data_IF_325934540009
#
_entry.id   IF_325934540009
#
_cell.length_a   1.000
_cell.length_b   1.000
_cell.length_c   1.000
_cell.angle_alpha   90.00
_cell.angle_beta   90.00
_cell.angle_gamma   90.00
#
_symmetry.space_group_name_H-M   'P 1'
#
loop_
_entity.id
_entity.type
_entity.pdbx_description
1 polymer ?
#
# COMPACT_ATOMS: atom_id res chain seq x y z
N UNK A 1 -1.10 -43.67 -28.89
CA UNK A 1 -0.68 -42.28 -29.35
C UNK A 1 -0.46 -41.69 -28.36
N UNK A 2 0.96 -41.60 -28.40
CA UNK A 2 2.16 -40.94 -27.27
C UNK A 2 1.79 -40.76 -26.07
N UNK A 3 1.91 -41.57 -25.20
CA UNK A 3 2.19 -41.67 -23.78
C UNK A 3 3.30 -40.70 -23.10
N UNK A 4 4.65 -40.52 -24.53
CA UNK A 4 5.77 -40.03 -24.35
C UNK A 4 5.95 -38.35 -24.54
N UNK A 5 4.63 -37.96 -24.74
CA UNK A 5 5.03 -36.02 -23.99
C UNK A 5 5.13 -36.68 -22.74
N UNK A 6 5.87 -36.81 -21.70
CA UNK A 6 6.15 -36.54 -20.31
C UNK A 6 6.14 -35.67 -20.13
N UNK A 7 5.20 -35.11 -19.38
CA UNK A 7 4.64 -33.57 -18.96
C UNK A 7 6.38 -33.55 -17.96
N UNK A 8 7.32 -33.02 -18.23
CA UNK A 8 8.43 -32.43 -17.97
C UNK A 8 7.94 -31.83 -16.37
N UNK A 9 7.70 -32.61 -15.73
CA UNK A 9 6.66 -32.67 -14.23
C UNK A 9 5.58 -31.55 -14.23
N UNK A 10 4.51 -31.76 -14.74
CA UNK A 10 3.27 -30.96 -14.74
C UNK A 10 3.52 -30.50 -12.97
N UNK A 11 3.72 -30.93 -12.01
CA UNK A 11 3.68 -31.05 -10.63
C UNK A 11 5.17 -30.23 -10.57
N UNK A 12 6.15 -29.98 -11.02
CA UNK A 12 7.05 -28.79 -11.24
C UNK A 12 6.78 -27.85 -11.47
N UNK A 13 6.08 -27.74 -12.62
CA UNK A 13 5.67 -26.37 -12.80
C UNK A 13 4.49 -25.42 -12.45
N UNK A 14 4.01 -26.02 -11.43
CA UNK A 14 2.81 -26.21 -10.76
C UNK A 14 3.85 -25.38 -9.23
N UNK A 15 4.79 -26.23 -8.78
CA UNK A 15 5.70 -26.20 -7.72
C UNK A 15 6.36 -24.63 -7.89
N UNK A 16 6.92 -24.82 -8.95
CA UNK A 16 7.99 -23.75 -9.32
C UNK A 16 7.06 -22.33 -9.52
N UNK A 17 5.63 -22.57 -10.09
CA UNK A 17 4.85 -21.29 -10.25
C UNK A 17 4.48 -20.57 -8.62
N UNK A 18 3.93 -21.60 -7.74
CA UNK A 18 4.15 -21.74 -6.16
C UNK A 18 5.12 -20.97 -5.42
N UNK A 19 6.20 -21.30 -5.58
CA UNK A 19 7.21 -20.73 -5.35
C UNK A 19 7.70 -19.28 -5.70
N UNK A 20 7.61 -19.24 -7.19
CA UNK A 20 7.62 -17.78 -7.23
C UNK A 20 6.73 -17.35 -6.75
N UNK A 21 5.48 -17.46 -6.78
CA UNK A 21 4.53 -16.71 -6.21
C UNK A 21 4.83 -16.56 -5.09
N UNK A 22 4.75 -16.85 -4.01
CA UNK A 22 5.21 -17.04 -2.71
C UNK A 22 6.54 -16.15 -2.50
N UNK A 23 7.55 -15.88 -3.31
CA UNK A 23 8.75 -15.13 -3.63
C UNK A 23 8.08 -13.85 -3.56
N UNK A 24 7.24 -13.15 -4.97
CA UNK A 24 7.06 -12.26 -5.28
C UNK A 24 5.63 -11.88 -4.19
N UNK A 25 5.09 -12.31 -3.41
CA UNK A 25 4.30 -11.78 -2.18
C UNK A 25 5.31 -11.83 -1.44
N UNK A 26 6.38 -12.35 -0.92
CA UNK A 26 7.41 -11.96 0.22
C UNK A 26 7.74 -10.31 0.12
N UNK A 27 8.56 -10.28 -1.80
CA UNK A 27 9.02 -9.28 -1.98
C UNK A 27 7.75 -8.08 -2.11
N UNK A 28 6.57 -8.36 -2.23
CA UNK A 28 5.64 -7.02 -2.11
C UNK A 28 5.28 -6.42 -0.97
N UNK A 29 4.98 -7.89 0.25
CA UNK A 29 4.67 -7.79 1.46
C UNK A 29 5.85 -6.98 2.26
N UNK A 30 7.06 -7.06 1.81
CA UNK A 30 8.80 -6.64 2.44
C UNK A 30 8.34 -5.62 2.08
N UNK A 31 8.23 -5.17 0.92
CA UNK A 31 8.20 -3.44 0.28
C UNK A 31 6.80 -2.71 1.14
N UNK A 32 5.68 -3.32 0.93
CA UNK A 32 4.46 -3.48 1.66
C UNK A 32 4.86 -2.81 2.76
N UNK A 33 5.49 -3.34 3.59
CA UNK A 33 6.13 -3.60 4.92
C UNK A 33 7.45 -2.88 5.66
N UNK A 34 8.69 -2.22 4.83
CA UNK A 34 9.26 -1.51 4.49
C UNK A 34 8.63 0.15 4.78
N UNK A 35 7.68 0.37 3.62
CA UNK A 35 6.47 1.30 3.23
C UNK A 35 5.85 1.42 4.11
N UNK A 36 5.04 1.02 4.77
CA UNK A 36 3.87 1.19 5.62
C UNK A 36 3.82 1.48 6.88
N UNK A 37 4.76 2.04 7.24
CA UNK A 37 5.61 3.10 7.76
C UNK A 37 5.18 4.32 7.67
N UNK A 38 4.99 4.38 6.41
CA UNK A 38 4.30 5.76 5.64
C UNK A 38 2.37 5.52 4.90
N UNK A 39 2.03 4.15 5.26
CA UNK A 39 0.99 3.39 4.97
C UNK A 39 -0.55 4.51 5.69
N UNK A 40 -0.05 5.32 6.80
CA UNK A 40 -0.51 6.64 7.07
C UNK A 40 -0.83 7.10 5.60
N UNK A 41 -1.95 7.42 4.24
CA UNK A 41 -1.89 8.68 3.56
C UNK A 41 -1.87 9.62 4.44
N UNK A 42 -0.66 10.39 5.09
CA UNK A 42 -1.14 11.42 5.63
C UNK A 42 -1.11 12.40 4.32
N UNK A 43 -2.22 12.44 4.20
CA UNK A 43 -3.04 14.02 3.33
C UNK A 43 -2.49 14.89 4.44
N UNK A 44 -2.57 15.00 5.15
CA UNK A 44 -1.60 16.60 6.21
C UNK A 44 -0.57 16.54 5.76
N UNK A 45 0.83 15.74 5.72
CA UNK A 45 1.89 15.97 5.19
C UNK A 45 2.28 16.53 3.20
N UNK A 46 1.08 15.77 2.46
CA UNK A 46 0.72 16.35 1.41
C UNK A 46 0.09 17.61 1.29
N UNK A 47 -0.56 17.97 2.54
CA UNK A 47 -1.11 19.31 2.35
C UNK A 47 -0.21 20.36 2.74
N UNK A 48 0.34 19.73 4.05
CA UNK A 48 2.26 20.63 4.69
C UNK A 48 3.08 21.14 3.44
N UNK A 49 3.53 20.19 2.55
CA UNK A 49 4.23 20.49 1.17
C UNK A 49 3.83 21.59 0.99
N UNK A 50 2.58 21.40 0.29
CA UNK A 50 1.90 22.37 -0.63
C UNK A 50 1.73 23.43 0.00
N UNK A 51 1.14 23.78 1.49
CA UNK A 51 1.47 25.25 2.35
C UNK A 51 2.99 25.89 1.93
N UNK A 52 3.69 24.99 2.27
CA UNK A 52 5.28 25.68 2.40
C UNK A 52 5.80 25.79 1.31
N UNK A 53 5.23 24.91 -0.26
CA UNK A 53 5.54 25.68 -1.45
C UNK A 53 4.82 26.69 -1.76
N UNK A 54 3.60 27.46 -1.26
CA UNK A 54 2.67 28.51 -1.06
C UNK A 54 1.38 28.71 -2.07
N UNK A 55 1.44 27.35 -2.55
CA UNK A 55 0.61 26.63 -3.65
C UNK A 55 -0.64 26.90 -3.00
N UNK A 56 -1.14 26.39 -1.65
CA UNK A 56 -2.25 26.43 -0.70
C UNK A 56 -2.36 27.62 0.19
N UNK A 57 -3.26 28.12 0.11
CA UNK A 57 -3.60 29.37 1.37
C UNK A 57 -4.17 28.80 2.67
N UNK A 58 -3.95 29.67 3.73
CA UNK A 58 -4.27 29.51 4.82
C UNK A 58 -5.14 29.25 5.34
N UNK A 59 -5.96 29.93 4.39
CA UNK A 59 -7.73 29.15 4.93
C UNK A 59 -8.23 28.38 4.76
N UNK A 60 -7.66 28.18 2.80
CA UNK A 60 -8.43 27.13 2.47
C UNK A 60 -7.72 25.52 3.30
N UNK A 61 -6.34 25.49 3.88
CA UNK A 61 -6.17 24.40 4.71
C UNK A 61 -6.30 24.07 6.10
N UNK A 62 -6.89 25.16 6.74
CA UNK A 62 -8.10 25.13 7.66
C UNK A 62 -9.47 24.86 7.15
N UNK A 63 -9.70 24.76 6.53
CA UNK A 63 -11.43 24.67 5.93
C UNK A 63 -11.43 23.03 5.92
N UNK A 64 -9.78 22.71 5.31
CA UNK A 64 -9.85 21.09 4.80
C UNK A 64 -9.79 20.53 6.26
N UNK A 65 -8.96 20.88 7.11
CA UNK A 65 -8.57 20.56 8.62
C UNK A 65 -9.26 19.95 9.14
N UNK A 66 -10.27 21.45 9.56
CA UNK A 66 -11.38 21.22 10.17
C UNK A 66 -12.67 19.66 9.60
N UNK A 67 -12.99 19.33 8.07
CA UNK A 67 -13.37 18.37 8.10
C UNK A 67 -12.68 16.72 8.21
N UNK A 68 -11.63 16.95 7.75
CA UNK A 68 -10.78 16.02 8.40
C UNK A 68 -10.87 15.42 9.73
N UNK A 69 -10.68 16.40 10.34
CA UNK A 69 -11.06 16.45 12.35
C UNK A 69 -12.04 16.30 12.49
N UNK A 70 -13.57 16.38 11.71
CA UNK A 70 -15.09 15.89 12.10
C UNK A 70 -14.98 14.62 11.48
N UNK A 71 -14.38 13.94 10.74
CA UNK A 71 -14.55 12.56 10.07
C UNK A 71 -13.86 11.53 10.93
N UNK A 72 -12.62 12.13 12.05
CA UNK A 72 -11.90 11.49 12.56
C UNK A 72 -13.22 10.82 13.91
N UNK A 73 -13.51 9.73 13.86
CA UNK A 73 -13.98 9.40 15.44
C UNK A 73 -13.41 9.61 16.42
N UNK A 74 -13.82 10.81 16.60
CA UNK A 74 -13.55 11.16 18.59
C UNK A 74 -13.00 10.22 19.02
N UNK A 75 -12.28 8.92 19.14
CA UNK A 75 -11.60 8.09 20.23
C UNK A 75 -11.33 8.76 21.30
N UNK A 76 -12.68 9.60 22.23
CA UNK A 76 -12.50 9.72 23.28
C UNK A 76 -11.81 8.97 24.15
N UNK A 77 -10.75 8.63 25.02
CA UNK A 77 -10.53 8.07 25.69
C UNK A 77 -12.07 7.98 26.91
N UNK A 78 -11.51 6.74 27.47
CA UNK A 78 -12.55 6.31 28.37
C UNK A 78 -11.57 5.35 29.43
#
# INVERSE_FOLDING_TARGET
MGLWCSPMTAGGWVLMAAIWATVFSLVIWAVCRLFPAQRTPDTRAALDARLAAGDVDVDTYRWIREQIDGHAPATKGL
#
